data_IF_596319225891
#
_entry.id   IF_596319225891
#
_cell.length_a   1.000
_cell.length_b   1.000
_cell.length_c   1.000
_cell.angle_alpha   90.00
_cell.angle_beta   90.00
_cell.angle_gamma   90.00
#
_symmetry.space_group_name_H-M   'P 1'
#
loop_
_entity.id
_entity.type
_entity.pdbx_description
1 polymer ?
#
# COMPACT_ATOMS: atom_id res chain seq x y z
N UNK A 1 5.72 53.06 12.44
CA UNK A 1 6.21 53.03 10.75
C UNK A 1 4.98 51.70 9.87
N UNK A 2 3.83 52.36 9.55
CA UNK A 2 2.75 51.57 9.44
C UNK A 2 3.02 50.77 7.82
N UNK A 3 2.77 49.35 7.74
CA UNK A 3 2.85 48.54 6.17
C UNK A 3 1.51 48.45 6.07
N UNK A 4 1.16 48.42 4.59
CA UNK A 4 -0.68 48.38 4.22
C UNK A 4 -0.58 47.41 3.56
N UNK A 5 -1.87 45.95 3.76
CA UNK A 5 -2.05 45.18 3.42
C UNK A 5 -2.54 44.61 1.69
N UNK A 6 -1.12 43.69 1.03
CA UNK A 6 -1.57 43.53 -0.33
C UNK A 6 -2.74 42.45 -0.50
N UNK A 7 -3.98 42.63 -1.27
CA UNK A 7 -4.90 42.15 -2.10
C UNK A 7 -4.48 41.32 -2.76
N UNK A 8 -4.46 39.55 -2.33
CA UNK A 8 -4.57 38.91 -4.16
C UNK A 8 -5.73 38.81 -4.24
N UNK A 9 -5.94 39.13 -5.63
CA UNK A 9 -6.86 38.70 -6.15
C UNK A 9 -7.13 37.72 -6.95
N UNK A 10 -8.18 36.99 -6.51
CA UNK A 10 -9.06 35.52 -7.30
C UNK A 10 -9.12 35.56 -8.39
N UNK A 11 -8.33 34.78 -9.21
CA UNK A 11 -8.12 34.25 -10.54
C UNK A 11 -8.57 33.35 -10.60
N UNK A 12 -10.52 32.92 -11.35
CA UNK A 12 -11.53 31.89 -11.64
C UNK A 12 -10.93 31.30 -12.83
N UNK A 13 -10.76 30.51 -13.38
CA UNK A 13 -10.19 30.02 -14.57
C UNK A 13 -11.23 28.63 -14.84
N UNK A 14 -11.83 28.87 -15.67
CA UNK A 14 -13.09 28.32 -15.73
C UNK A 14 -12.82 26.91 -16.71
N UNK A 15 -13.61 26.19 -16.88
CA UNK A 15 -13.53 25.26 -17.63
C UNK A 15 -13.37 25.17 -19.21
N UNK A 16 -13.32 24.13 -19.88
CA UNK A 16 -13.02 23.91 -21.47
C UNK A 16 -12.59 22.22 -21.22
N UNK A 17 -14.18 21.73 -21.53
CA UNK A 17 -14.75 20.80 -21.87
C UNK A 17 -14.25 20.23 -23.91
N UNK A 18 -13.22 19.60 -24.09
CA UNK A 18 -13.11 19.07 -25.41
C UNK A 18 -13.98 17.97 -25.85
N UNK A 19 -14.96 18.26 -26.26
CA UNK A 19 -15.90 17.25 -27.13
C UNK A 19 -15.46 16.90 -28.64
N UNK A 20 -14.63 15.43 -28.77
CA UNK A 20 -14.19 15.05 -29.99
C UNK A 20 -15.55 14.48 -30.63
N UNK A 21 -15.94 15.31 -31.53
CA UNK A 21 -16.91 14.97 -32.70
C UNK A 21 -16.49 13.70 -33.57
N UNK A 22 -17.54 12.45 -33.44
CA UNK A 22 -17.35 11.49 -34.30
C UNK A 22 -18.03 11.55 -35.76
N UNK A 23 -17.35 11.95 -36.77
CA UNK A 23 -17.71 12.14 -37.84
C UNK A 23 -18.73 11.12 -38.17
N UNK A 24 -19.73 11.07 -38.80
CA UNK A 24 -20.28 9.67 -39.56
C UNK A 24 -20.54 10.48 -40.49
N UNK A 25 -19.46 9.57 -41.39
CA UNK A 25 -19.62 9.40 -43.49
C UNK A 25 -20.65 8.31 -43.54
N UNK A 26 -21.40 9.35 -43.98
CA UNK A 26 -22.74 8.12 -44.65
C UNK A 26 -22.15 8.65 -46.63
N UNK A 27 -21.95 7.59 -47.20
CA UNK A 27 -22.63 7.28 -48.97
C UNK A 27 -21.62 6.53 -49.71
N UNK A 28 -22.57 5.69 -50.01
CA UNK A 28 -22.61 4.73 -50.86
C UNK A 28 -23.79 3.97 -51.13
N UNK A 29 -25.14 4.29 -51.24
CA UNK A 29 -26.32 3.61 -52.23
C UNK A 29 -25.88 3.89 -54.04
N UNK A 30 -25.33 2.81 -54.46
CA UNK A 30 -25.91 2.55 -55.81
C UNK A 30 -24.82 1.51 -56.60
N UNK A 31 -25.77 0.22 -56.68
CA UNK A 31 -25.20 -0.91 -57.76
C UNK A 31 -25.47 -1.98 -57.13
N UNK A 32 -27.18 -2.21 -57.25
CA UNK A 32 -27.42 -3.61 -57.21
C UNK A 32 -27.91 -3.85 -58.72
N UNK A 33 -27.95 -4.92 -58.86
CA UNK A 33 -28.90 -5.93 -60.10
C UNK A 33 -27.43 -5.78 -61.15
N UNK A 34 -27.68 -7.08 -61.43
CA UNK A 34 -26.32 -7.84 -62.85
C UNK A 34 -25.75 -8.40 -62.57
N UNK A 35 -25.19 -9.40 -61.22
CA UNK A 35 -24.58 -10.84 -61.82
C UNK A 35 -25.07 -11.73 -61.04
N UNK A 36 -26.11 -12.37 -61.43
CA UNK A 36 -26.55 -13.77 -60.13
C UNK A 36 -27.12 -14.70 -61.60
N UNK A 37 -26.06 -15.13 -62.05
CA UNK A 37 -26.06 -16.40 -62.93
C UNK A 37 -25.17 -17.03 -63.08
N UNK A 38 -24.20 -17.99 -62.03
CA UNK A 38 -23.34 -18.51 -62.16
C UNK A 38 -23.14 -19.79 -61.15
N UNK A 39 -23.77 -19.47 -59.84
CA UNK A 39 -22.91 -20.42 -59.04
C UNK A 39 -23.86 -21.08 -58.58
N UNK A 40 -24.00 -22.53 -59.15
CA UNK A 40 -24.07 -24.33 -58.83
C UNK A 40 -24.53 -23.93 -57.05
N UNK A 41 -25.32 -25.24 -56.61
CA UNK A 41 -25.32 -25.38 -55.24
C UNK A 41 -24.12 -25.93 -54.95
N UNK A 42 -23.46 -25.25 -53.85
CA UNK A 42 -22.30 -25.94 -52.80
C UNK A 42 -23.81 -26.72 -51.75
N UNK A 43 -24.42 -27.76 -51.95
CA UNK A 43 -25.23 -28.11 -51.00
C UNK A 43 -24.03 -28.89 -50.13
N UNK A 44 -24.75 -28.68 -48.78
CA UNK A 44 -24.02 -29.32 -47.34
C UNK A 44 -22.59 -29.25 -47.23
N UNK A 45 -22.32 -28.38 -46.50
CA UNK A 45 -21.34 -27.99 -45.55
C UNK A 45 -21.96 -27.44 -44.41
N UNK A 46 -23.08 -26.74 -44.06
CA UNK A 46 -24.18 -26.11 -42.90
C UNK A 46 -24.25 -26.76 -41.85
N UNK A 47 -24.12 -28.33 -42.00
CA UNK A 47 -25.00 -29.26 -40.93
C UNK A 47 -23.08 -29.22 -40.15
N UNK A 48 -21.98 -29.54 -40.77
CA UNK A 48 -20.91 -29.76 -39.76
C UNK A 48 -20.01 -28.97 -39.16
N UNK A 49 -20.75 -27.17 -39.10
CA UNK A 49 -20.15 -26.00 -38.69
C UNK A 49 -21.11 -26.02 -37.32
N UNK A 50 -22.19 -26.53 -36.69
CA UNK A 50 -22.39 -26.25 -35.85
C UNK A 50 -21.50 -27.33 -34.78
N UNK A 51 -21.27 -28.60 -35.08
CA UNK A 51 -20.84 -29.53 -33.93
C UNK A 51 -19.29 -28.81 -33.42
N UNK A 52 -18.60 -28.69 -34.33
CA UNK A 52 -17.61 -27.73 -34.00
C UNK A 52 -16.75 -26.92 -33.12
N UNK A 53 -18.12 -26.21 -33.30
CA UNK A 53 -18.27 -24.12 -32.60
C UNK A 53 -18.98 -25.23 -30.90
N UNK A 54 -19.30 -26.13 -30.73
CA UNK A 54 -19.98 -26.51 -29.11
C UNK A 54 -18.60 -27.41 -29.07
N UNK A 55 -17.85 -28.17 -29.38
CA UNK A 55 -16.72 -28.77 -29.20
C UNK A 55 -15.45 -27.69 -28.66
N UNK A 56 -15.71 -26.51 -29.75
CA UNK A 56 -14.29 -25.64 -29.27
C UNK A 56 -14.82 -24.65 -28.06
N UNK A 57 -16.31 -24.46 -27.28
CA UNK A 57 -16.16 -23.79 -26.20
C UNK A 57 -16.09 -24.97 -25.20
N UNK A 58 -16.34 -26.38 -25.36
CA UNK A 58 -16.00 -27.02 -24.29
C UNK A 58 -14.93 -27.52 -24.17
N UNK A 59 -13.85 -27.00 -25.22
CA UNK A 59 -12.43 -26.80 -24.62
C UNK A 59 -12.09 -26.05 -23.63
N UNK A 60 -12.39 -24.38 -24.37
CA UNK A 60 -12.02 -23.27 -23.37
C UNK A 60 -13.09 -23.65 -22.22
N UNK A 61 -13.76 -24.33 -21.83
CA UNK A 61 -14.66 -24.28 -20.45
C UNK A 61 -14.01 -25.20 -19.48
N UNK A 62 -12.88 -26.49 -20.16
CA UNK A 62 -11.73 -27.32 -19.61
C UNK A 62 -10.81 -26.20 -19.55
N UNK A 63 -10.15 -25.72 -20.49
CA UNK A 63 -8.95 -25.00 -20.15
C UNK A 63 -9.39 -23.79 -18.85
N UNK A 64 -9.84 -23.22 -18.97
CA UNK A 64 -10.43 -22.13 -17.97
C UNK A 64 -11.18 -22.77 -16.48
N UNK A 65 -11.41 -24.16 -16.19
CA UNK A 65 -11.51 -25.01 -14.86
C UNK A 65 -10.23 -25.03 -14.60
N UNK A 66 -9.46 -25.87 -15.43
CA UNK A 66 -7.62 -26.18 -15.11
C UNK A 66 -6.97 -24.95 -14.80
N UNK A 67 -7.13 -23.86 -14.97
CA UNK A 67 -6.82 -22.64 -14.94
C UNK A 67 -6.73 -22.31 -13.34
N UNK A 68 -8.29 -22.46 -13.19
CA UNK A 68 -8.96 -22.00 -11.96
C UNK A 68 -8.08 -23.00 -10.88
N UNK A 69 -8.69 -23.81 -10.68
CA UNK A 69 -7.99 -25.04 -10.77
C UNK A 69 -6.34 -25.30 -10.07
N UNK A 70 -5.77 -24.62 -10.64
CA UNK A 70 -4.14 -24.26 -10.48
C UNK A 70 -4.24 -23.01 -9.70
N UNK A 71 -4.93 -22.23 -9.53
CA UNK A 71 -4.78 -21.11 -9.05
C UNK A 71 -5.06 -20.84 -7.81
N UNK A 72 -6.09 -21.94 -7.05
CA UNK A 72 -6.50 -22.03 -6.08
C UNK A 72 -5.50 -23.08 -5.55
N UNK A 73 -5.31 -23.50 -6.37
CA UNK A 73 -4.05 -24.73 -5.57
C UNK A 73 -2.56 -24.04 -5.14
N UNK A 74 -2.21 -22.61 -5.98
CA UNK A 74 -1.29 -21.84 -5.67
C UNK A 74 -1.31 -21.22 -4.27
N UNK A 75 -2.55 -20.89 -4.20
CA UNK A 75 -2.61 -19.64 -3.03
C UNK A 75 -3.01 -20.51 -1.86
N UNK A 76 -3.50 -22.18 -1.59
CA UNK A 76 -3.72 -23.08 -0.50
C UNK A 76 -2.25 -23.30 -0.76
N UNK A 77 -1.40 -23.32 -1.42
CA UNK A 77 0.10 -24.03 -0.59
C UNK A 77 1.19 -22.77 0.10
N UNK A 78 0.59 -21.41 -0.91
CA UNK A 78 1.20 -20.31 -0.14
C UNK A 78 0.36 -19.97 1.36
N UNK A 79 -0.43 -19.98 1.43
CA UNK A 79 -1.00 -19.90 2.96
C UNK A 79 -0.44 -20.94 3.71
N UNK A 80 -0.32 -22.52 3.65
CA UNK A 80 0.33 -23.43 4.61
C UNK A 80 1.84 -22.95 4.17
N UNK A 81 2.26 -22.67 3.54
CA UNK A 81 4.19 -21.87 3.38
C UNK A 81 3.83 -20.98 4.41
N UNK A 82 2.97 -19.94 4.67
CA UNK A 82 2.99 -18.70 5.58
C UNK A 82 2.74 -19.20 6.87
N UNK A 83 1.50 -20.56 7.33
CA UNK A 83 1.61 -20.86 8.94
C UNK A 83 2.83 -21.44 8.77
N UNK A 84 3.45 -22.38 7.99
CA UNK A 84 4.63 -23.34 8.56
C UNK A 84 5.89 -22.10 8.68
N UNK A 85 5.78 -21.06 8.31
CA UNK A 85 7.06 -20.04 8.83
C UNK A 85 6.28 -19.58 10.28
N UNK A 86 5.05 -19.65 10.47
CA UNK A 86 4.57 -18.77 11.54
C UNK A 86 4.82 -19.29 12.76
N UNK A 87 4.82 -20.72 12.46
CA UNK A 87 4.63 -21.82 13.27
C UNK A 87 6.75 -21.69 14.01
N UNK A 88 6.90 -21.87 12.46
CA UNK A 88 8.74 -21.56 12.79
C UNK A 88 8.89 -20.54 13.70
N UNK A 89 8.53 -19.20 13.70
CA UNK A 89 8.88 -18.30 14.60
C UNK A 89 8.35 -18.06 15.78
N UNK A 90 6.99 -18.97 16.30
CA UNK A 90 6.31 -18.69 17.80
C UNK A 90 7.28 -20.04 18.35
N UNK A 91 7.70 -20.86 17.63
CA UNK A 91 8.72 -22.12 18.22
C UNK A 91 10.01 -21.26 18.53
N UNK A 92 10.66 -20.32 17.77
CA UNK A 92 11.51 -19.66 18.16
C UNK A 92 11.72 -18.96 19.38
N UNK A 93 10.25 -18.15 19.43
CA UNK A 93 10.10 -17.15 20.64
C UNK A 93 9.60 -18.01 21.72
N UNK A 94 9.06 -19.13 21.94
CA UNK A 94 9.02 -19.82 23.28
C UNK A 94 10.65 -19.75 24.11
N UNK A 95 11.70 -20.05 23.30
CA UNK A 95 13.19 -19.90 23.34
C UNK A 95 13.69 -18.94 24.10
N UNK A 96 12.92 -18.03 23.87
CA UNK A 96 13.22 -16.75 23.81
C UNK A 96 12.49 -15.56 24.90
N UNK A 97 13.18 -15.22 26.45
CA UNK A 97 12.44 -14.56 26.94
C UNK A 97 11.84 -13.12 26.67
N UNK A 98 12.50 -12.46 25.84
CA UNK A 98 12.10 -11.05 25.10
C UNK A 98 11.33 -11.30 24.11
N UNK A 99 10.31 -9.59 24.13
CA UNK A 99 9.45 -9.32 23.04
C UNK A 99 10.87 -8.98 21.58
N UNK A 100 10.71 -9.13 20.63
CA UNK A 100 11.54 -8.67 19.69
C UNK A 100 10.50 -8.71 18.07
N UNK A 101 10.97 -7.67 18.14
CA UNK A 101 10.11 -5.98 17.19
C UNK A 101 10.44 -6.92 16.15
N UNK A 102 11.99 -7.51 15.50
CA UNK A 102 12.44 -7.05 14.22
C UNK A 102 11.99 -8.37 13.48
N UNK A 103 11.95 -8.21 12.07
CA UNK A 103 11.32 -9.19 11.52
C UNK A 103 10.32 -9.30 10.35
N UNK A 104 9.79 -10.13 9.45
CA UNK A 104 9.19 -9.95 8.30
C UNK A 104 8.03 -9.94 9.00
N UNK A 105 6.50 -9.55 8.63
CA UNK A 105 5.33 -10.05 8.60
C UNK A 105 4.80 -10.12 7.46
N UNK A 106 4.04 -10.75 7.00
CA UNK A 106 3.38 -10.86 5.52
C UNK A 106 1.83 -10.47 6.21
N UNK A 107 1.46 -9.53 5.34
CA UNK A 107 0.25 -8.44 5.47
C UNK A 107 -0.34 -8.41 4.61
N UNK A 108 -2.10 -8.42 5.54
CA UNK A 108 -3.07 -8.84 5.17
C UNK A 108 -3.91 -7.29 5.11
N UNK A 109 -4.95 -6.61 3.93
CA UNK A 109 -5.60 -5.18 4.17
C UNK A 109 -6.90 -6.23 3.31
N UNK A 110 -7.96 -5.75 3.54
CA UNK A 110 -9.08 -6.26 2.85
C UNK A 110 -9.65 -5.65 1.94
N UNK A 111 -8.92 -3.97 2.08
CA UNK A 111 -9.41 -3.33 0.96
C UNK A 111 -8.37 -3.37 -0.34
N UNK A 112 -7.58 -3.84 -0.15
CA UNK A 112 -6.42 -4.30 -1.08
C UNK A 112 -6.65 -6.14 -1.98
N UNK A 113 -7.24 -6.08 -2.93
CA UNK A 113 -7.38 -7.30 -3.04
C UNK A 113 -6.07 -8.19 -3.37
N UNK A 114 -5.94 -9.35 -2.88
CA UNK A 114 -4.99 -10.18 -2.80
C UNK A 114 -3.32 -10.10 -3.08
N UNK A 115 -3.05 -9.14 -3.26
CA UNK A 115 -1.50 -8.90 -3.91
C UNK A 115 -0.28 -9.81 -2.89
N UNK A 116 0.04 -10.91 -3.74
CA UNK A 116 0.81 -12.15 -3.23
C UNK A 116 2.39 -11.79 -2.35
N UNK A 117 2.85 -10.32 -2.05
CA UNK A 117 4.00 -9.62 -1.85
C UNK A 117 3.58 -8.51 -0.89
N UNK A 118 2.58 -8.81 -0.53
CA UNK A 118 2.36 -7.73 1.02
C UNK A 118 3.31 -8.13 1.98
N UNK A 119 4.16 -7.43 2.53
CA UNK A 119 5.06 -7.21 3.39
C UNK A 119 5.29 -6.57 4.31
N UNK A 120 5.91 -6.32 5.58
CA UNK A 120 6.89 -5.53 6.79
C UNK A 120 7.76 -6.11 7.06
N UNK A 121 8.60 -5.59 6.78
CA UNK A 121 9.98 -5.60 7.54
C UNK A 121 10.36 -4.54 8.56
N UNK A 122 10.39 -5.22 9.54
CA UNK A 122 10.85 -4.12 11.02
C UNK A 122 12.61 -4.38 11.10
N UNK A 123 12.78 -3.49 11.75
CA UNK A 123 14.41 -3.41 11.87
C UNK A 123 14.63 -2.25 12.83
N UNK A 124 16.10 -2.56 13.99
CA UNK A 124 16.45 -1.67 14.21
C UNK A 124 18.22 -1.51 14.00
N UNK A 125 18.02 0.05 13.54
CA UNK A 125 19.29 0.74 12.74
C UNK A 125 20.13 1.34 14.21
N UNK A 126 21.41 1.85 13.80
CA UNK A 126 21.94 3.04 14.34
C UNK A 126 21.72 4.47 13.73
N UNK A 127 22.04 5.35 14.35
CA UNK A 127 21.68 6.51 13.67
C UNK A 127 22.54 7.81 14.38
N UNK A 128 23.45 8.00 14.37
CA UNK A 128 24.27 8.94 15.24
C UNK A 128 24.73 8.41 16.93
N UNK A 129 24.82 7.06 16.65
CA UNK A 129 24.95 6.21 17.92
C UNK A 129 24.03 6.01 18.96
N UNK A 130 22.67 6.70 18.36
CA UNK A 130 21.34 5.93 18.65
C UNK A 130 20.38 5.38 18.32
N UNK A 131 20.12 4.12 18.94
CA UNK A 131 19.18 3.57 17.91
C UNK A 131 17.92 3.98 17.75
N UNK A 132 17.16 3.59 16.69
CA UNK A 132 15.99 3.83 15.72
C UNK A 132 15.24 2.61 15.50
N UNK A 133 14.44 2.57 14.65
CA UNK A 133 13.26 1.57 14.64
C UNK A 133 12.78 1.80 13.21
N UNK A 134 12.91 1.18 12.34
CA UNK A 134 12.14 1.57 10.81
C UNK A 134 11.73 0.25 10.48
N UNK A 135 10.71 0.44 9.23
CA UNK A 135 10.33 -0.70 8.47
C UNK A 135 10.00 -0.42 7.17
N UNK A 136 10.71 -0.99 6.46
CA UNK A 136 10.50 -1.45 4.77
C UNK A 136 8.83 -1.82 4.72
N UNK A 137 7.97 -1.35 3.96
CA UNK A 137 7.12 -2.16 3.75
C UNK A 137 6.48 -1.91 2.04
N UNK A 138 5.70 -3.21 1.34
CA UNK A 138 5.39 -3.08 0.39
C UNK A 138 3.47 -3.34 0.37
N UNK A 139 2.76 -2.56 0.64
CA UNK A 139 1.20 -3.06 0.32
C UNK A 139 0.36 -3.38 -0.61
N UNK A 140 1.21 -3.50 -2.09
CA UNK A 140 0.50 -3.33 -3.13
C UNK A 140 0.08 -2.05 -3.90
N UNK A 141 -0.45 -1.21 -3.01
CA UNK A 141 -0.77 -0.26 -3.34
C UNK A 141 0.12 1.26 -2.67
N UNK A 142 0.90 0.39 -2.44
CA UNK A 142 2.27 1.39 -1.74
C UNK A 142 3.50 1.04 -1.27
N UNK A 143 4.62 1.31 -1.62
CA UNK A 143 5.92 0.57 -0.81
C UNK A 143 6.79 2.02 -1.09
N UNK A 144 7.54 2.20 0.67
CA UNK A 144 8.40 2.80 0.91
C UNK A 144 9.10 2.56 2.94
N UNK A 145 9.12 3.32 3.59
CA UNK A 145 9.56 2.87 4.67
C UNK A 145 8.94 3.65 5.96
N UNK A 146 8.76 3.56 6.80
CA UNK A 146 8.65 3.59 8.24
C UNK A 146 8.93 3.89 9.09
N UNK A 147 8.89 4.71 9.93
CA UNK A 147 9.71 5.37 10.85
C UNK A 147 9.14 5.91 12.14
N UNK A 148 9.72 5.35 12.93
CA UNK A 148 9.02 4.77 14.61
C UNK A 148 9.22 5.90 15.60
N UNK A 149 8.43 6.24 16.68
CA UNK A 149 8.45 7.03 17.19
C UNK A 149 8.08 5.90 18.43
N UNK A 150 8.45 6.90 19.23
CA UNK A 150 8.27 6.37 21.02
C UNK A 150 6.61 6.73 20.93
N UNK A 151 5.86 5.63 21.79
CA UNK A 151 5.03 5.52 22.27
C UNK A 151 4.67 7.01 23.32
N UNK A 152 3.88 8.18 22.41
CA UNK A 152 3.71 9.11 23.34
C UNK A 152 2.82 8.72 24.74
N UNK A 153 3.22 8.84 25.75
CA UNK A 153 2.77 8.74 27.15
C UNK A 153 1.13 9.49 26.80
N UNK A 154 0.21 8.61 26.58
CA UNK A 154 -1.50 9.07 26.64
C UNK A 154 -1.19 9.99 27.58
N UNK A 155 -0.63 11.14 28.43
CA UNK A 155 -1.23 11.91 29.62
C UNK A 155 -2.77 11.37 29.36
N UNK A 156 -3.16 10.35 30.29
CA UNK A 156 -4.69 10.12 30.54
C UNK A 156 -5.27 11.36 30.30
N UNK A 157 -6.25 11.54 29.48
CA UNK A 157 -7.49 12.51 29.06
C UNK A 157 -7.99 12.34 29.83
N UNK A 158 -7.98 12.78 31.19
CA UNK A 158 -8.91 12.65 32.17
C UNK A 158 -9.63 13.43 31.78
N UNK A 159 -10.37 12.47 31.71
CA UNK A 159 -12.26 13.30 31.23
C UNK A 159 -12.52 13.81 32.10
N UNK A 160 -12.79 15.30 32.21
CA UNK A 160 -12.95 15.89 32.89
C UNK A 160 -14.57 16.54 32.31
N UNK A 161 -15.40 15.38 33.32
CA UNK A 161 -16.46 15.58 32.24
C UNK A 161 -16.98 16.66 32.42
N UNK A 162 -17.98 17.44 31.44
CA UNK A 162 -18.88 18.12 31.47
C UNK A 162 -18.81 20.00 31.45
N UNK A 163 -19.03 20.10 30.26
CA UNK A 163 -19.42 21.74 30.06
C UNK A 163 -17.49 22.44 29.85
N UNK A 164 -17.38 22.47 28.40
CA UNK A 164 -16.83 23.89 28.05
C UNK A 164 -16.67 23.52 26.73
N UNK A 165 -17.25 24.79 25.85
CA UNK A 165 -17.07 24.81 24.13
C UNK A 165 -15.67 24.72 23.34
N UNK A 166 -16.51 24.30 22.39
CA UNK A 166 -15.71 23.75 21.26
C UNK A 166 -14.41 24.14 21.02
N UNK A 167 -13.56 24.61 21.67
CA UNK A 167 -12.32 24.43 21.11
C UNK A 167 -11.20 23.30 20.64
N UNK A 168 -11.76 22.45 19.87
CA UNK A 168 -11.02 21.35 19.65
C UNK A 168 -9.09 21.83 18.82
N UNK A 169 -8.48 22.55 20.26
CA UNK A 169 -7.17 22.51 20.02
C UNK A 169 -6.28 21.66 20.07
N UNK A 170 -6.35 20.12 19.53
CA UNK A 170 -5.95 19.47 18.57
C UNK A 170 -4.68 19.61 18.76
N UNK A 171 -4.03 19.28 19.74
CA UNK A 171 -2.04 19.48 19.53
C UNK A 171 -2.14 19.31 18.73
N UNK A 172 -1.62 19.27 17.50
CA UNK A 172 -0.80 19.23 16.42
C UNK A 172 0.79 18.31 16.72
N UNK A 173 0.82 17.17 17.14
CA UNK A 173 1.84 16.28 17.82
C UNK A 173 3.08 16.96 16.84
N UNK A 174 3.92 18.20 17.45
CA UNK A 174 5.10 18.82 16.81
C UNK A 174 6.33 17.95 16.72
N UNK A 175 6.18 17.59 15.56
CA UNK A 175 7.09 16.84 15.17
C UNK A 175 8.72 17.39 15.70
N UNK A 176 8.52 15.86 16.65
CA UNK A 176 10.13 16.32 17.42
C UNK A 176 10.55 15.40 17.07
N UNK A 177 11.89 15.48 16.09
CA UNK A 177 13.07 14.09 15.93
C UNK A 177 13.34 13.45 16.92
N UNK A 178 13.41 13.62 18.41
CA UNK A 178 13.84 13.20 19.49
C UNK A 178 13.16 11.88 19.85
N UNK A 179 11.83 11.91 19.44
CA UNK A 179 11.12 10.83 19.40
C UNK A 179 11.10 9.75 18.60
N UNK A 180 12.52 9.67 17.39
CA UNK A 180 12.56 8.48 17.06
C UNK A 180 13.79 7.84 17.71
N UNK A 181 14.54 8.28 18.45
CA UNK A 181 15.67 8.08 18.90
C UNK A 181 15.15 6.89 20.60
N UNK A 182 15.07 5.87 20.43
CA UNK A 182 14.83 4.39 21.09
C UNK A 182 16.20 4.29 22.16
N UNK A 183 15.61 3.98 23.25
CA UNK A 183 16.59 3.39 24.60
C UNK A 183 16.63 2.11 24.31
N UNK A 184 17.38 1.26 24.44
CA UNK A 184 17.68 -0.40 24.82
C UNK A 184 16.74 -0.76 25.10
N UNK A 185 15.77 0.05 26.17
CA UNK A 185 14.37 -0.81 26.98
C UNK A 185 13.35 -0.48 26.18
N UNK A 186 13.51 0.68 25.13
CA UNK A 186 12.11 0.91 24.46
C UNK A 186 11.92 0.22 23.20
N UNK A 187 10.72 -0.42 24.16
CA UNK A 187 10.21 -1.85 22.69
C UNK A 187 9.00 -2.17 23.08
N UNK A 188 8.18 -2.66 22.39
CA UNK A 188 6.74 -3.00 22.62
C UNK A 188 6.83 -4.21 23.32
N UNK A 189 5.45 -4.06 24.59
CA UNK A 189 5.57 -4.78 25.26
C UNK A 189 3.64 -5.05 25.67
N UNK A 190 3.71 -6.37 25.99
CA UNK A 190 2.49 -6.55 26.34
C UNK A 190 1.36 -5.39 27.32
N UNK A 191 2.12 -4.85 27.79
CA UNK A 191 1.40 -3.51 29.00
C UNK A 191 0.96 -2.34 27.58
N UNK A 192 2.01 -2.06 27.02
CA UNK A 192 2.36 -0.60 25.83
C UNK A 192 2.37 -1.54 24.84
N UNK A 193 1.53 -2.57 24.00
CA UNK A 193 1.72 -2.71 22.38
C UNK A 193 1.43 -1.72 21.58
N UNK A 194 1.00 -0.56 21.66
CA UNK A 194 0.41 0.69 20.70
C UNK A 194 1.94 1.47 20.62
N UNK A 195 2.25 1.84 18.88
CA UNK A 195 3.44 2.22 18.60
C UNK A 195 3.21 2.96 17.65
N UNK A 196 3.40 4.40 17.37
CA UNK A 196 3.24 5.58 16.61
C UNK A 196 4.62 5.06 15.34
N UNK A 197 3.82 5.81 14.51
CA UNK A 197 5.03 5.78 13.13
C UNK A 197 4.39 6.63 12.10
N UNK A 198 5.12 7.41 11.59
CA UNK A 198 5.46 7.72 10.05
C UNK A 198 5.67 6.67 9.14
N UNK A 199 5.06 7.77 7.96
CA UNK A 199 5.48 6.82 6.46
C UNK A 199 6.00 7.99 5.97
N UNK A 200 6.68 7.40 4.79
CA UNK A 200 7.28 7.98 3.22
C UNK A 200 7.48 6.83 2.02
N UNK A 201 7.33 6.84 1.26
CA UNK A 201 6.88 6.11 0.32
C UNK A 201 6.23 6.80 -1.49
N UNK A 202 5.87 5.90 -2.30
CA UNK A 202 5.25 5.96 -3.53
C UNK A 202 4.42 4.86 -3.64
N UNK A 203 3.72 5.51 -4.76
CA UNK A 203 3.03 4.21 -5.57
C UNK A 203 3.81 3.53 -6.36
N UNK A 204 3.09 2.02 -6.44
CA UNK A 204 4.46 1.41 -7.17
C UNK A 204 3.94 1.54 -8.68
N UNK A 205 5.09 2.31 -9.55
CA UNK A 205 4.90 3.32 -10.93
C UNK A 205 4.66 4.37 -10.85
N UNK A 206 4.26 5.18 -9.42
CA UNK A 206 3.50 6.47 -9.30
C UNK A 206 4.43 7.41 -8.73
N UNK A 207 3.87 8.92 -8.40
CA UNK A 207 4.95 10.20 -7.32
C UNK A 207 5.39 9.04 -6.54
N UNK A 208 6.18 10.11 -5.55
CA UNK A 208 6.20 10.20 -4.02
C UNK A 208 4.83 10.52 -3.55
N UNK A 209 4.35 9.78 -2.31
CA UNK A 209 3.83 10.31 -1.53
C UNK A 209 3.83 11.65 -0.57
N UNK A 210 3.35 13.19 -1.05
CA UNK A 210 4.04 14.16 -0.28
C UNK A 210 3.13 14.39 0.97
N UNK A 211 3.65 14.30 1.97
CA UNK A 211 3.03 14.99 3.04
C UNK A 211 2.49 13.99 4.04
N UNK A 212 2.89 12.31 3.21
CA UNK A 212 2.71 11.41 4.16
C UNK A 212 3.12 11.67 5.72
N UNK A 213 4.27 11.62 5.84
CA UNK A 213 5.25 11.92 7.26
C UNK A 213 4.39 12.93 7.73
N UNK A 214 3.42 13.36 7.65
CA UNK A 214 2.92 14.69 8.35
C UNK A 214 1.56 14.06 8.88
N UNK A 215 0.95 12.86 8.87
CA UNK A 215 0.45 12.09 9.51
C UNK A 215 0.41 11.36 9.82
N UNK A 216 0.46 10.98 11.74
CA UNK A 216 1.17 10.12 12.58
C UNK A 216 0.10 9.10 12.83
N UNK A 217 0.64 7.48 12.25
CA UNK A 217 -0.19 6.52 12.08
C UNK A 217 0.09 5.37 13.53
N UNK A 218 -0.62 4.99 13.69
CA UNK A 218 -0.52 3.62 15.02
C UNK A 218 -0.78 2.19 14.80
N UNK A 219 0.28 1.51 14.74
CA UNK A 219 0.89 -0.36 15.09
C UNK A 219 0.28 -0.60 16.24
N UNK A 220 -0.40 -1.64 16.49
CA UNK A 220 -0.72 -2.81 17.61
C UNK A 220 0.34 -3.93 17.30
N UNK A 221 1.17 -4.01 17.98
CA UNK A 221 2.16 -5.89 18.14
C UNK A 221 0.94 -6.59 19.40
N UNK A 222 0.29 -7.52 18.88
CA UNK A 222 -0.25 -8.39 19.17
C UNK A 222 0.12 -9.61 19.72
N UNK A 223 -0.39 -10.53 20.97
CA UNK A 223 -0.10 -11.74 21.36
C UNK A 223 0.05 -13.05 20.33
N UNK A 224 0.97 -13.93 20.19
CA UNK A 224 2.37 -14.25 21.19
C UNK A 224 2.83 -13.37 20.95
N UNK A 225 3.68 -12.52 21.87
CA UNK A 225 5.27 -11.57 22.02
C UNK A 225 5.48 -10.91 20.55
N UNK A 226 4.29 -9.96 20.25
CA UNK A 226 4.64 -9.31 18.99
C UNK A 226 4.72 -9.76 17.64
N UNK A 227 4.14 -11.64 17.34
CA UNK A 227 4.37 -11.79 16.01
C UNK A 227 2.99 -11.62 15.50
N UNK A 228 2.00 -11.02 15.81
CA UNK A 228 0.97 -10.75 14.73
C UNK A 228 1.03 -9.04 14.95
N UNK A 229 0.41 -8.57 14.20
CA UNK A 229 -0.06 -6.86 14.33
C UNK A 229 -1.22 -6.20 13.61
N UNK A 230 -1.64 -5.40 13.58
CA UNK A 230 -3.07 -4.41 13.11
C UNK A 230 -2.48 -3.22 13.34
N UNK A 231 -3.25 -2.24 12.25
CA UNK A 231 -2.65 -0.99 12.06
C UNK A 231 -3.27 -0.52 10.57
N UNK A 232 -3.06 1.06 10.37
CA UNK A 232 -3.53 1.83 9.57
C UNK A 232 -2.86 2.42 8.49
N UNK A 233 -2.97 2.06 7.16
CA UNK A 233 -2.37 2.86 6.64
C UNK A 233 -2.82 3.55 5.54
N UNK A 234 -2.84 5.17 5.21
CA UNK A 234 -3.88 5.75 4.65
C UNK A 234 -2.97 6.83 4.24
N UNK A 235 -4.03 8.20 3.64
CA UNK A 235 -3.51 9.31 3.19
C UNK A 235 -3.58 9.11 1.74
N UNK A 236 -4.01 10.09 1.30
CA UNK A 236 -4.19 10.10 -0.50
C UNK A 236 -5.82 9.63 -0.68
N UNK A 237 -5.27 9.31 -2.34
CA UNK A 237 -6.79 9.11 -2.78
C UNK A 237 -7.55 7.71 -2.31
N UNK A 238 -6.75 7.14 -1.40
CA UNK A 238 -7.67 5.25 -1.16
C UNK A 238 -7.78 5.06 -0.10
N UNK A 239 -8.59 6.45 0.51
CA UNK A 239 -9.00 6.17 1.98
C UNK A 239 -7.75 5.42 3.09
N UNK A 240 -8.72 5.29 4.28
CA UNK A 240 -7.41 4.37 4.95
C UNK A 240 -7.79 2.98 4.33
N UNK A 241 -6.06 2.29 4.71
CA UNK A 241 -6.14 1.00 4.67
C UNK A 241 -5.78 0.30 5.70
N UNK A 242 -6.97 -0.45 6.61
CA UNK A 242 -6.70 -1.23 7.71
C UNK A 242 -6.23 -2.80 7.50
N UNK A 243 -5.17 -2.70 7.83
CA UNK A 243 -3.68 -3.88 7.58
C UNK A 243 -3.74 -5.30 9.14
N UNK A 244 -3.78 -6.23 8.91
CA UNK A 244 -3.12 -6.87 9.44
C UNK A 244 -2.26 -7.81 9.20
N UNK A 245 -1.07 -8.17 10.03
CA UNK A 245 0.31 -9.08 9.85
C UNK A 245 0.34 -10.48 10.59
N UNK A 246 1.06 -11.26 10.38
CA UNK A 246 1.68 -12.33 10.77
C UNK A 246 3.22 -12.53 10.19
N UNK A 247 4.33 -12.69 11.66
CA UNK A 247 5.35 -12.79 11.83
C UNK A 247 5.69 -14.41 11.25
N UNK A 248 6.62 -13.77 9.86
CA UNK A 248 7.09 -15.22 9.01
C UNK A 248 8.37 -15.71 8.98
N UNK A 249 9.14 -14.22 9.47
CA UNK A 249 10.92 -14.08 9.08
C UNK A 249 11.06 -13.63 10.76
N UNK A 250 12.12 -14.15 11.36
CA UNK A 250 12.74 -13.44 13.15
C UNK A 250 13.61 -12.45 12.05
N UNK A 251 14.02 -11.22 12.47
CA UNK A 251 14.41 -10.21 12.66
C UNK A 251 16.31 -10.81 13.17
N UNK A 252 17.44 -9.92 12.40
CA UNK A 252 18.25 -9.75 12.44
C UNK A 252 18.71 -7.93 12.89
N UNK A 253 19.70 -8.03 13.74
CA UNK A 253 20.39 -6.90 13.71
C UNK A 253 20.82 -6.09 12.35
N UNK A 254 20.76 -5.33 11.80
CA UNK A 254 20.89 -4.22 11.23
C UNK A 254 22.03 -3.74 11.35
N UNK A 255 23.43 -3.98 10.77
CA UNK A 255 24.17 -2.38 11.26
C UNK A 255 24.75 -1.40 9.95
N UNK A 256 23.07 -1.59 9.17
CA UNK A 256 23.16 -0.99 7.79
C UNK A 256 22.48 0.32 7.70
N UNK A 257 22.95 1.62 7.59
CA UNK A 257 22.31 2.85 7.40
C UNK A 257 22.02 3.15 6.17
N UNK A 258 21.86 1.90 5.36
CA UNK A 258 21.23 2.58 4.22
C UNK A 258 19.34 2.58 4.55
N UNK A 259 19.06 1.83 4.85
CA UNK A 259 17.58 2.98 5.71
C UNK A 259 17.33 3.89 5.79
N UNK A 260 18.16 4.93 6.30
CA UNK A 260 17.95 6.39 6.74
C UNK A 260 18.30 7.08 5.48
N UNK A 261 19.03 6.74 4.66
CA UNK A 261 19.14 7.08 3.41
C UNK A 261 17.99 7.30 2.63
N UNK A 262 17.70 6.12 2.72
CA UNK A 262 15.91 5.93 1.59
C UNK A 262 14.96 6.57 2.79
N UNK A 263 14.57 6.88 3.74
CA UNK A 263 14.12 7.48 4.33
C UNK A 263 13.96 9.01 3.92
N UNK A 264 14.96 9.17 3.90
CA UNK A 264 15.41 11.15 3.10
C UNK A 264 15.43 10.78 1.72
N UNK A 265 15.71 9.77 1.09
CA UNK A 265 15.29 10.21 -0.69
C UNK A 265 13.97 10.24 -1.05
N UNK A 266 13.37 9.53 -0.13
CA UNK A 266 11.64 10.20 0.28
C UNK A 266 10.80 11.31 0.58
N UNK A 267 12.01 12.47 1.17
CA UNK A 267 12.09 13.29 1.45
C UNK A 267 11.31 14.63 0.38
N UNK A 268 10.57 15.56 1.07
CA UNK A 268 10.28 16.59 0.30
C UNK A 268 11.41 17.66 -0.57
N UNK A 269 13.03 17.41 0.21
CA UNK A 269 14.00 18.17 -0.70
C UNK A 269 14.36 17.10 -2.00
N UNK A 270 14.66 15.67 -1.52
CA UNK A 270 14.51 14.92 -3.15
C UNK A 270 13.60 14.94 -4.05
N UNK A 271 12.72 15.22 -3.68
CA UNK A 271 11.66 15.77 -4.83
C UNK A 271 11.43 16.86 -5.35
N UNK A 272 12.14 18.10 -4.63
CA UNK A 272 12.33 19.50 -5.46
C UNK A 272 13.67 19.35 -6.19
N UNK A 273 14.61 18.74 -6.23
CA UNK A 273 16.12 18.49 -6.48
C UNK A 273 15.33 17.92 -8.19
N UNK A 274 15.07 16.57 -8.33
CA UNK A 274 14.50 15.61 -9.01
C UNK A 274 13.15 16.12 -10.05
N UNK A 275 12.23 16.92 -9.39
CA UNK A 275 11.55 17.86 -10.10
C UNK A 275 12.84 19.12 -11.60
N UNK A 276 13.64 19.28 -10.61
CA UNK A 276 14.58 20.35 -11.29
C UNK A 276 15.18 19.53 -12.90
N UNK A 277 15.21 18.22 -12.09
CA UNK A 277 16.37 17.69 -13.30
C UNK A 277 15.51 17.23 -14.70
N UNK A 278 14.40 16.67 -14.50
CA UNK A 278 13.56 16.08 -15.23
C UNK A 278 12.58 17.24 -16.07
N UNK A 279 12.78 18.48 -15.83
CA UNK A 279 12.27 19.51 -16.81
C UNK A 279 13.02 20.12 -17.91
N UNK A 280 14.68 19.62 -17.53
CA UNK A 280 15.77 19.80 -18.47
C UNK A 280 16.10 18.31 -19.45
N UNK A 281 15.49 17.66 -19.57
CA UNK A 281 15.96 16.28 -20.31
C UNK A 281 14.53 16.11 -21.63
#
# INVERSE_FOLDING_TARGET
MSVPPVEAKVGARKNSSTSTDLATNGHNSQKVEQSLSLLSPIKSEAGERQPRLAEQEALLGIDRKVKKEEEDRKEDLGEAEVLEQHHYVLRSHEQKKDWDVTGTWKISCAAIPDEPDMKLTIYIAKSDGKNQMFAEFNFGIAEGVFRFEKPTRRRSLRIKSKNQDMDDDQEDSEYDPTNFFLAKTDKPTPTNPTWNYRWRGEEPKGPIYFGADEVLYSIIFEEPKGTKLTGTLGGGPWGECRFTGIKVKMGREWDDESIEDEWYAYGRAAYEGGEILRLYD
#
